data_IF_190197572964
#
_entry.id   IF_190197572964
#
_cell.length_a   1.000
_cell.length_b   1.000
_cell.length_c   1.000
_cell.angle_alpha   90.00
_cell.angle_beta   90.00
_cell.angle_gamma   90.00
#
_symmetry.space_group_name_H-M   'P 1'
#
loop_
_entity.id
_entity.type
_entity.pdbx_description
1 polymer ?
#
# COMPACT_ATOMS: atom_id res chain seq x y z
N UNK A 1 20.69 -8.02 -15.63
CA UNK A 1 20.50 -8.70 -14.52
C UNK A 1 19.63 -9.95 -14.81
N UNK A 2 19.19 -11.14 -14.21
CA UNK A 2 18.39 -11.51 -14.47
C UNK A 2 17.22 -11.77 -13.51
N UNK A 3 16.28 -11.12 -13.75
CA UNK A 3 14.89 -11.09 -13.14
C UNK A 3 14.19 -11.52 -12.15
N UNK A 4 13.80 -13.06 -13.12
CA UNK A 4 13.39 -14.24 -12.59
C UNK A 4 13.99 -14.51 -11.02
N UNK A 5 15.90 -14.83 -11.19
CA UNK A 5 15.98 -14.93 -10.32
C UNK A 5 16.25 -14.32 -9.07
N UNK A 6 16.41 -12.99 -9.28
CA UNK A 6 16.63 -11.39 -8.10
C UNK A 6 15.06 -11.93 -7.92
N UNK A 7 14.00 -12.08 -8.76
CA UNK A 7 12.39 -12.24 -7.50
C UNK A 7 12.60 -13.28 -7.09
N UNK A 8 13.09 -14.75 -7.19
CA UNK A 8 12.95 -15.92 -6.57
C UNK A 8 13.94 -15.44 -5.02
N UNK A 9 15.01 -14.77 -5.25
CA UNK A 9 15.64 -14.72 -3.96
C UNK A 9 14.87 -13.64 -3.10
N UNK A 10 14.77 -12.38 -3.59
CA UNK A 10 13.57 -11.85 -2.40
C UNK A 10 12.47 -12.41 -2.05
N UNK A 11 11.72 -13.44 -2.58
CA UNK A 11 10.72 -14.09 -2.07
C UNK A 11 11.43 -15.19 -1.04
N UNK A 12 12.33 -15.86 -1.22
CA UNK A 12 12.91 -16.97 -0.43
C UNK A 12 13.89 -16.77 0.54
N UNK A 13 14.83 -15.70 0.29
CA UNK A 13 15.76 -15.03 1.45
C UNK A 13 15.26 -13.72 1.78
N UNK A 14 14.43 -13.48 1.19
CA UNK A 14 14.25 -11.39 2.24
C UNK A 14 12.54 -11.61 3.15
N UNK A 15 11.13 -12.09 2.26
CA UNK A 15 9.79 -12.20 2.29
C UNK A 15 9.86 -13.49 3.62
N UNK A 16 10.37 -14.24 2.99
CA UNK A 16 9.79 -15.96 3.89
C UNK A 16 10.41 -15.63 5.00
N UNK A 17 11.70 -15.59 5.55
CA UNK A 17 12.74 -15.30 6.89
C UNK A 17 11.90 -14.25 7.58
N UNK A 18 11.82 -12.89 7.20
CA UNK A 18 10.80 -12.37 7.29
C UNK A 18 9.40 -12.34 8.13
N UNK A 19 9.06 -13.51 8.04
CA UNK A 19 7.41 -13.78 8.41
C UNK A 19 6.39 -13.65 7.27
N UNK A 20 6.72 -13.30 6.90
CA UNK A 20 5.76 -13.54 5.46
C UNK A 20 5.64 -14.84 4.45
N UNK A 21 4.38 -15.55 5.80
CA UNK A 21 3.94 -16.94 5.19
C UNK A 21 2.63 -16.97 4.56
N UNK A 22 1.98 -16.55 4.06
CA UNK A 22 0.89 -16.60 3.45
C UNK A 22 1.19 -17.11 2.08
N UNK A 23 1.00 -17.88 1.28
CA UNK A 23 1.04 -18.80 -0.14
C UNK A 23 0.81 -17.89 -1.23
N UNK A 24 -0.61 -17.14 -1.19
CA UNK A 24 -1.51 -16.42 -1.83
C UNK A 24 -0.61 -15.29 -1.56
N UNK A 25 0.31 -14.09 -0.65
CA UNK A 25 0.86 -13.14 -0.92
C UNK A 25 2.32 -13.58 -1.78
N UNK A 26 3.08 -14.71 -1.30
CA UNK A 26 4.46 -15.11 -1.75
C UNK A 26 3.92 -15.26 -3.55
N UNK A 27 3.32 -16.22 -4.03
CA UNK A 27 2.90 -16.49 -5.34
C UNK A 27 2.46 -15.08 -6.07
N UNK A 28 1.57 -13.98 -5.64
CA UNK A 28 1.58 -12.58 -6.46
C UNK A 28 2.68 -11.76 -6.90
N UNK A 29 3.56 -12.11 -5.36
CA UNK A 29 5.01 -11.12 -5.46
C UNK A 29 5.61 -12.16 -6.76
N UNK A 30 5.09 -13.60 -7.64
CA UNK A 30 5.87 -14.00 -8.74
C UNK A 30 5.16 -13.08 -10.14
N UNK A 31 4.12 -13.06 -9.79
CA UNK A 31 2.93 -12.71 -10.79
C UNK A 31 3.12 -11.16 -11.29
N UNK A 32 3.11 -10.49 -10.17
CA UNK A 32 2.96 -8.86 -10.72
C UNK A 32 4.48 -8.37 -10.84
N UNK A 33 5.19 -8.33 -11.78
CA UNK A 33 6.24 -7.71 -12.03
C UNK A 33 7.05 -6.70 -11.56
N UNK A 34 7.41 -6.92 -10.05
CA UNK A 34 7.82 -4.94 -9.44
C UNK A 34 8.75 -4.25 -10.23
N UNK A 35 9.28 -4.71 -11.48
CA UNK A 35 10.35 -3.84 -11.76
C UNK A 35 9.40 -3.34 -12.65
N UNK A 36 8.69 -4.20 -13.49
CA UNK A 36 8.41 -3.14 -14.63
C UNK A 36 7.38 -1.75 -13.67
N UNK A 37 6.96 -1.87 -12.75
CA UNK A 37 6.58 -0.69 -12.28
C UNK A 37 7.45 0.51 -11.37
N UNK A 38 8.78 0.02 -10.98
CA UNK A 38 10.14 0.82 -10.75
C UNK A 38 10.19 1.80 -11.94
N UNK A 39 10.67 2.73 -11.80
CA UNK A 39 11.52 3.92 -12.58
C UNK A 39 12.47 3.12 -13.49
N UNK A 40 12.82 3.74 -14.33
CA UNK A 40 13.75 3.00 -15.45
C UNK A 40 15.39 3.35 -14.39
N UNK A 41 15.45 4.42 -14.03
CA UNK A 41 17.11 4.76 -13.25
C UNK A 41 16.96 3.92 -11.80
N UNK A 42 16.21 3.45 -11.41
CA UNK A 42 15.69 2.65 -10.11
C UNK A 42 15.64 1.20 -10.19
N UNK A 43 15.64 0.46 -11.80
CA UNK A 43 14.72 -0.84 -12.12
C UNK A 43 16.08 -1.92 -11.13
N UNK A 44 16.86 -1.59 -11.37
CA UNK A 44 18.34 -2.66 -10.63
C UNK A 44 17.48 -2.99 -9.30
N UNK A 45 17.15 -1.36 -8.19
CA UNK A 45 16.88 -1.98 -6.50
C UNK A 45 15.36 -2.73 -6.86
N UNK A 46 14.65 -3.04 -7.85
CA UNK A 46 13.25 -3.53 -7.61
C UNK A 46 13.36 -4.85 -6.55
N UNK A 47 13.94 -5.34 -6.01
CA UNK A 47 14.27 -6.61 -5.78
C UNK A 47 15.24 -6.17 -4.07
N UNK A 48 15.48 -5.15 -3.90
CA UNK A 48 16.06 -4.87 -2.46
C UNK A 48 14.92 -4.70 -1.77
N UNK A 49 15.45 -4.69 -0.12
CA UNK A 49 14.36 -4.27 0.77
C UNK A 49 15.00 -2.83 1.15
N UNK A 50 14.45 -2.12 -0.04
CA UNK A 50 14.48 -0.55 0.25
C UNK A 50 13.33 0.36 -0.31
N UNK A 51 12.78 1.55 -0.11
CA UNK A 51 12.12 2.22 -0.73
C UNK A 51 13.15 2.84 -1.76
N UNK A 52 11.91 2.74 -3.29
CA UNK A 52 12.24 3.09 -4.60
C UNK A 52 11.67 4.90 -4.78
N UNK A 53 12.37 5.91 -4.83
CA UNK A 53 12.24 7.64 -5.42
C UNK A 53 11.09 7.08 -6.78
N UNK A 54 10.41 7.28 -6.67
CA UNK A 54 9.23 7.79 -8.09
C UNK A 54 9.54 9.32 -8.72
N UNK A 55 10.56 9.84 -8.25
CA UNK A 55 10.55 10.77 -9.18
C UNK A 55 11.36 12.24 -8.47
N UNK A 56 11.54 13.20 -8.43
CA UNK A 56 12.71 14.35 -8.19
C UNK A 56 11.92 15.08 -6.87
N UNK A 57 10.91 14.77 -6.78
CA UNK A 57 9.71 15.50 -5.86
C UNK A 57 10.57 14.69 -4.48
N UNK A 58 10.34 15.05 -3.62
CA UNK A 58 10.72 14.76 -1.95
C UNK A 58 9.39 14.12 -1.34
N UNK A 59 9.14 13.17 -1.21
CA UNK A 59 8.82 12.36 -0.11
C UNK A 59 7.82 11.38 -1.41
N UNK A 60 8.06 11.15 -2.17
CA UNK A 60 7.43 9.99 -3.43
C UNK A 60 8.07 8.61 -3.45
N UNK A 61 7.98 7.81 -2.69
CA UNK A 61 8.28 6.18 -2.56
C UNK A 61 7.73 5.28 -2.45
N UNK A 62 8.29 4.40 -3.04
CA UNK A 62 7.53 2.89 -3.67
C UNK A 62 7.94 2.21 -1.97
N UNK A 63 7.16 1.60 -1.36
CA UNK A 63 7.25 0.91 0.12
C UNK A 63 8.75 -0.31 -0.29
N UNK A 64 9.20 -0.56 0.51
CA UNK A 64 9.97 -1.89 0.41
C UNK A 64 9.42 -2.82 -0.15
N UNK A 65 9.79 -4.00 -0.47
CA UNK A 65 8.95 -5.22 -0.91
C UNK A 65 8.30 -5.65 0.39
N UNK A 66 9.20 -5.89 1.83
CA UNK A 66 8.90 -6.44 2.43
C UNK A 66 7.62 -5.80 3.77
N UNK A 67 7.48 -4.43 3.25
CA UNK A 67 6.56 -3.44 4.12
C UNK A 67 5.53 -3.98 2.59
N UNK A 68 5.14 -3.99 1.56
CA UNK A 68 4.54 -3.74 1.16
C UNK A 68 3.93 -5.95 0.96
N UNK A 69 4.64 -6.80 1.46
CA UNK A 69 4.16 -8.64 1.50
C UNK A 69 3.59 -7.97 2.65
N UNK A 70 3.45 -7.71 3.48
CA UNK A 70 3.16 -7.58 5.33
C UNK A 70 1.91 -6.75 5.22
N UNK A 71 1.81 -5.77 4.69
CA UNK A 71 0.72 -5.06 4.28
C UNK A 71 -0.45 -6.28 3.58
N UNK A 72 -0.41 -6.82 2.56
CA UNK A 72 -1.07 -7.81 1.90
C UNK A 72 -2.04 -8.83 2.81
N UNK A 73 -0.10 -9.74 3.48
CA UNK A 73 -0.61 -10.61 4.58
C UNK A 73 -1.65 -9.99 5.59
N UNK A 74 -1.62 -8.87 6.19
CA UNK A 74 -2.26 -8.40 7.28
C UNK A 74 -3.47 -8.30 6.44
N UNK A 75 -3.80 -7.81 5.47
CA UNK A 75 -5.13 -7.57 4.63
C UNK A 75 -5.87 -8.94 4.88
N UNK A 76 -5.16 -9.74 4.30
CA UNK A 76 -5.87 -11.11 3.81
C UNK A 76 -7.30 -11.04 3.21
N UNK A 77 -6.81 -10.10 2.30
CA UNK A 77 -8.19 -9.85 1.02
C UNK A 77 -8.47 -11.15 0.36
N UNK A 78 -9.37 -11.31 -0.25
CA UNK A 78 -10.49 -11.98 -0.72
C UNK A 78 -10.73 -11.58 -2.49
N UNK A 79 -10.94 -12.46 -2.99
CA UNK A 79 -11.32 -12.02 -4.75
C UNK A 79 -12.61 -11.43 -5.02
N UNK A 80 -13.69 -11.28 -3.90
CA UNK A 80 -14.96 -10.25 -3.96
C UNK A 80 -14.57 -9.23 -3.17
N UNK A 81 -14.06 -8.63 -3.28
CA UNK A 81 -13.89 -7.98 -1.92
C UNK A 81 -13.21 -6.47 -2.80
N UNK A 82 -13.79 -5.40 -2.35
CA UNK A 82 -13.98 -3.97 -2.72
C UNK A 82 -12.67 -3.72 -1.87
N UNK A 83 -11.69 -2.73 -2.37
CA UNK A 83 -10.77 -2.02 -1.75
C UNK A 83 -10.59 -0.74 -2.16
N UNK A 84 -10.03 0.21 -1.18
CA UNK A 84 -9.73 1.32 -1.02
C UNK A 84 -8.45 1.44 -1.19
N UNK A 85 -7.40 2.25 -1.79
CA UNK A 85 -6.25 2.44 -1.17
C UNK A 85 -5.66 4.24 -1.54
N UNK A 86 -5.27 4.42 -0.17
CA UNK A 86 -4.56 6.03 -0.78
C UNK A 86 -3.16 5.90 -0.72
N UNK A 87 -2.77 7.21 -1.57
CA UNK A 87 -1.52 7.19 -2.28
C UNK A 87 -1.22 6.06 -3.32
N UNK A 88 -1.28 6.45 -4.35
CA UNK A 88 -1.01 5.49 -5.56
C UNK A 88 0.32 5.15 -6.19
N UNK A 89 0.81 5.99 -5.89
CA UNK A 89 2.27 6.12 -6.10
C UNK A 89 2.62 5.70 -7.40
N UNK A 90 3.58 4.65 -7.51
CA UNK A 90 3.39 3.98 -9.05
C UNK A 90 2.86 3.01 -9.66
N UNK A 91 1.79 2.34 -8.75
CA UNK A 91 0.65 1.85 -9.06
C UNK A 91 0.69 -0.07 -8.43
N UNK A 92 1.97 -0.07 -7.84
CA UNK A 92 2.65 -1.62 -7.62
C UNK A 92 1.65 -2.03 -6.80
N UNK A 93 1.30 -1.06 -5.83
CA UNK A 93 0.63 -1.66 -4.51
C UNK A 93 -0.51 -1.94 -5.09
N UNK A 94 -1.51 -1.30 -5.72
CA UNK A 94 -2.53 -1.24 -6.31
C UNK A 94 -2.90 -2.38 -7.05
N UNK A 95 -1.71 -2.60 -8.04
CA UNK A 95 -1.79 -4.17 -8.86
C UNK A 95 -1.62 -5.18 -7.92
N UNK A 96 -0.88 -5.38 -6.66
CA UNK A 96 -0.96 -6.19 -5.82
C UNK A 96 -2.41 -6.27 -5.24
N UNK A 97 -2.90 -5.29 -4.79
CA UNK A 97 -4.46 -5.79 -3.96
C UNK A 97 -5.63 -6.21 -5.17
N UNK A 98 -5.21 -5.20 -6.92
CA UNK A 98 -6.11 -5.96 -7.64
C UNK A 98 -5.98 -7.49 -8.09
N UNK A 99 -4.56 -7.97 -7.97
CA UNK A 99 -4.65 -9.59 -7.76
C UNK A 99 -5.28 -10.25 -6.87
N UNK A 100 -5.60 -9.57 -5.98
CA UNK A 100 -6.34 -10.74 -4.84
C UNK A 100 -7.67 -9.92 -4.97
N UNK A 101 -8.42 -8.81 -4.55
CA UNK A 101 -9.59 -8.05 -5.20
C UNK A 101 -10.29 -8.09 -6.31
N UNK A 102 -11.58 -7.87 -6.49
CA UNK A 102 -12.64 -7.63 -7.24
C UNK A 102 -12.23 -6.31 -7.95
N UNK A 103 -12.33 -5.56 -6.63
CA UNK A 103 -12.28 -3.88 -7.40
C UNK A 103 -11.19 -3.35 -6.53
N UNK A 104 -10.54 -2.26 -7.01
CA UNK A 104 -10.03 -1.53 -6.62
C UNK A 104 -9.98 -0.02 -6.66
N UNK A 105 -9.80 1.02 -6.10
CA UNK A 105 -10.04 2.30 -6.39
C UNK A 105 -8.89 2.71 -5.71
N UNK A 106 -8.12 3.75 -6.24
CA UNK A 106 -6.53 4.00 -6.01
C UNK A 106 -6.56 5.51 -5.97
N UNK A 107 -6.66 6.18 -5.04
CA UNK A 107 -6.61 7.60 -4.94
C UNK A 107 -4.91 8.34 -4.64
N UNK A 108 -4.83 8.90 -5.87
CA UNK A 108 -3.20 9.52 -5.71
C UNK A 108 -3.47 11.24 -6.02
N UNK A 109 -2.89 11.84 -5.02
CA UNK A 109 -2.84 13.66 -5.12
C UNK A 109 -2.00 13.85 -5.94
N UNK A 110 -0.77 13.73 -6.46
CA UNK A 110 -0.30 14.05 -7.59
C UNK A 110 -0.54 13.30 -9.42
N UNK A 111 -0.67 14.35 -10.18
CA UNK A 111 -1.43 13.71 -11.18
C UNK A 111 -0.35 13.20 -12.06
N UNK A 112 0.98 13.82 -11.77
CA UNK A 112 2.01 13.00 -12.46
C UNK A 112 2.27 11.46 -11.75
N UNK A 113 1.86 10.96 -10.42
CA UNK A 113 2.33 9.69 -10.45
C UNK A 113 0.71 9.38 -10.65
N UNK A 114 -0.54 9.83 -10.21
CA UNK A 114 -1.35 9.62 -10.76
C UNK A 114 -1.45 8.42 -13.03
N UNK A 115 -0.96 9.28 -13.35
CA UNK A 115 -0.86 8.85 -14.65
C UNK A 115 0.59 7.75 -14.85
N UNK A 116 1.55 8.16 -14.18
CA UNK A 116 2.37 7.09 -14.40
C UNK A 116 1.53 5.68 -13.55
N UNK A 117 1.09 5.41 -12.64
CA UNK A 117 0.19 4.37 -12.11
C UNK A 117 -0.75 3.99 -13.29
N UNK A 118 -1.65 4.83 -14.19
CA UNK A 118 -2.26 3.75 -15.18
C UNK A 118 -1.77 3.85 -16.42
N UNK A 119 0.00 4.32 -16.71
CA UNK A 119 0.61 3.46 -17.78
C UNK A 119 0.90 2.42 -17.05
N UNK A 120 1.34 2.05 -15.98
CA UNK A 120 2.02 1.12 -15.81
C UNK A 120 1.48 -0.57 -15.54
N UNK A 121 -0.16 0.03 -14.56
CA UNK A 121 -0.85 -0.63 -14.85
C UNK A 121 -1.52 -1.08 -16.01
N UNK A 122 -1.66 -0.38 -16.75
CA UNK A 122 -2.00 -0.56 -18.36
C UNK A 122 -1.40 -1.68 -18.92
N UNK A 123 -0.17 -1.49 -18.51
CA UNK A 123 0.86 -2.19 -19.32
C UNK A 123 1.43 -3.53 -18.64
N UNK A 124 0.71 -3.62 -17.36
CA UNK A 124 0.80 -4.91 -16.75
C UNK A 124 -0.43 -5.64 -16.91
N UNK A 125 -1.27 -5.07 -17.12
CA UNK A 125 -2.60 -5.73 -17.80
C UNK A 125 -3.76 -5.90 -16.94
N UNK A 126 -3.49 -4.86 -15.83
CA UNK A 126 -4.41 -5.13 -14.70
C UNK A 126 -5.74 -4.31 -14.91
N UNK A 127 -6.88 -4.87 -14.80
CA UNK A 127 -7.96 -4.15 -15.39
C UNK A 127 -9.16 -4.30 -14.41
N UNK A 128 -9.12 -3.94 -13.90
CA UNK A 128 -10.08 -4.39 -12.05
C UNK A 128 -8.99 -3.00 -11.00
N UNK A 129 -8.42 -2.01 -11.43
CA UNK A 129 -8.18 -0.89 -10.58
C UNK A 129 -8.16 0.23 -11.60
N UNK A 130 -8.97 1.34 -10.86
CA UNK A 130 -8.90 2.27 -11.19
C UNK A 130 -8.57 3.56 -10.40
N UNK A 131 -8.01 4.21 -11.05
CA UNK A 131 -6.88 5.51 -9.99
C UNK A 131 -7.79 6.63 -10.59
N UNK A 132 -7.56 7.82 -9.29
CA UNK A 132 -8.52 8.81 -9.20
C UNK A 132 -7.48 9.96 -8.78
N UNK A 133 -7.43 10.95 -9.48
CA UNK A 133 -6.64 11.93 -8.95
C UNK A 133 -7.51 12.83 -7.76
N UNK A 134 -6.77 13.15 -6.33
CA UNK A 134 -7.15 13.72 -5.39
C UNK A 134 -6.59 13.31 -3.78
N UNK A 135 -7.30 14.29 -3.16
CA UNK A 135 -6.75 14.12 -1.85
C UNK A 135 -7.51 12.70 -1.30
N UNK A 136 -6.60 11.56 -0.91
CA UNK A 136 -7.50 10.18 -0.08
C UNK A 136 -7.65 10.10 0.73
N UNK A 137 -6.98 11.37 1.74
CA UNK A 137 -7.62 11.43 3.24
C UNK A 137 -9.06 11.23 3.86
N UNK A 138 -9.99 11.83 2.71
CA UNK A 138 -10.96 11.98 3.09
C UNK A 138 -11.88 10.53 3.02
N UNK A 139 -11.00 9.84 2.55
CA UNK A 139 -11.27 8.25 1.61
C UNK A 139 -12.58 8.74 0.30
N UNK A 140 -13.66 7.68 0.03
CA UNK A 140 -14.37 7.88 -1.74
C UNK A 140 -15.40 7.95 -0.45
N UNK A 141 -16.17 8.43 0.06
CA UNK A 141 -17.95 7.93 0.31
C UNK A 141 -18.58 7.43 -0.46
N UNK A 142 -18.46 7.89 -1.93
CA UNK A 142 -19.51 7.69 -2.84
C UNK A 142 -19.44 6.23 -3.03
N UNK A 143 -18.20 5.41 -2.70
CA UNK A 143 -18.44 4.27 -3.69
C UNK A 143 -17.68 3.04 -1.95
N UNK A 144 -18.28 4.03 -0.52
CA UNK A 144 -18.18 2.88 0.61
C UNK A 144 -19.24 2.47 0.62
N UNK A 145 -19.63 1.21 1.78
CA UNK A 145 -18.20 1.15 2.66
C UNK A 145 -17.15 -0.36 1.77
N UNK A 146 -16.24 -0.41 2.37
CA UNK A 146 -15.13 -1.12 1.93
C UNK A 146 -14.80 -2.03 2.60
N UNK A 147 -14.06 -3.43 2.00
CA UNK A 147 -14.32 -4.81 2.78
C UNK A 147 -12.59 -4.45 3.05
N UNK A 148 -11.67 -3.78 2.40
CA UNK A 148 -10.37 -3.36 3.16
C UNK A 148 -10.05 -1.63 2.80
N UNK A 149 -8.92 -1.45 3.36
CA UNK A 149 -8.06 0.22 3.24
C UNK A 149 -7.22 -0.05 3.22
N UNK A 150 -6.46 -0.13 2.18
CA UNK A 150 -5.04 0.44 2.07
C UNK A 150 -3.87 2.14 2.17
N UNK A 151 -3.62 2.31 3.37
CA UNK A 151 -2.94 3.57 3.26
C UNK A 151 -1.31 3.29 3.03
N UNK A 152 -1.21 4.16 1.70
CA UNK A 152 0.26 3.45 1.07
C UNK A 152 0.91 4.79 1.14
N UNK A 153 0.85 5.06 2.47
CA UNK A 153 2.15 6.18 2.96
C UNK A 153 2.22 5.97 4.75
N UNK A 154 2.80 6.88 5.18
CA UNK A 154 2.23 7.35 6.67
C UNK A 154 1.19 8.37 7.18
N UNK A 155 0.96 8.08 7.75
CA UNK A 155 0.17 9.07 8.67
C UNK A 155 0.17 9.30 10.22
N UNK A 156 0.11 10.83 10.58
CA UNK A 156 0.05 11.08 11.79
C UNK A 156 -0.54 10.04 12.93
N UNK A 157 -1.81 9.88 12.42
CA UNK A 157 -2.99 8.83 12.71
C UNK A 157 -3.55 8.73 12.02
N UNK A 158 -4.38 7.75 11.85
CA UNK A 158 -5.33 6.66 10.77
C UNK A 158 -7.11 7.83 10.82
N UNK A 159 -7.14 8.57 9.81
CA UNK A 159 -8.29 9.52 10.11
C UNK A 159 -9.56 8.82 10.31
N UNK A 160 -10.57 9.26 11.38
CA UNK A 160 -11.56 8.28 11.47
C UNK A 160 -12.66 8.24 10.25
N UNK A 161 -12.65 9.05 9.08
CA UNK A 161 -13.55 8.82 8.14
C UNK A 161 -12.87 7.61 6.94
N UNK A 162 -11.56 7.59 7.26
CA UNK A 162 -11.36 6.14 6.49
C UNK A 162 -11.63 5.07 7.36
N UNK A 163 -11.91 4.76 8.63
CA UNK A 163 -12.08 4.08 9.49
C UNK A 163 -13.64 3.56 9.14
N UNK A 164 -14.31 4.95 9.49
CA UNK A 164 -15.88 4.67 8.79
C UNK A 164 -16.56 4.50 7.66
N UNK A 165 -15.24 4.55 6.76
CA UNK A 165 -15.93 3.53 5.46
C UNK A 165 -15.52 2.23 5.51
N UNK A 166 -14.88 1.37 6.23
CA UNK A 166 -15.35 0.24 6.19
C UNK A 166 -16.38 -0.72 6.97
N UNK A 167 -16.64 -1.86 6.20
CA UNK A 167 -17.87 -2.77 6.24
C UNK A 167 -17.44 -3.46 7.48
N UNK A 168 -19.05 -3.89 8.06
CA UNK A 168 -18.23 -4.47 9.63
C UNK A 168 -17.66 -5.77 9.00
N UNK A 169 -16.21 -6.08 9.90
CA UNK A 169 -15.19 -6.91 9.83
C UNK A 169 -14.16 -6.57 8.60
N UNK A 170 -14.42 -5.49 7.96
CA UNK A 170 -13.54 -4.92 7.09
C UNK A 170 -12.06 -3.98 7.85
N UNK A 171 -11.30 -4.16 6.51
CA UNK A 171 -9.98 -3.99 7.61
C UNK A 171 -8.88 -2.66 7.13
N UNK A 172 -8.31 -1.93 8.03
CA UNK A 172 -7.35 -1.01 7.78
C UNK A 172 -5.97 -1.06 7.72
N UNK A 173 -5.15 -1.17 6.84
CA UNK A 173 -3.57 -1.13 7.05
C UNK A 173 -3.26 0.29 6.72
N UNK A 174 -2.31 0.19 7.45
CA UNK A 174 -1.66 2.18 7.47
C UNK A 174 -0.28 1.93 8.34
N UNK A 175 0.39 3.17 8.22
CA UNK A 175 1.59 3.37 9.08
C UNK A 175 1.38 4.31 9.85
N UNK A 176 1.62 4.20 11.35
CA UNK A 176 1.36 5.52 11.78
C UNK A 176 2.24 6.00 12.72
N UNK A 177 2.26 7.25 12.38
CA UNK A 177 3.92 8.02 13.66
C UNK A 177 4.47 9.18 13.00
N UNK A 178 5.26 9.41 13.46
CA UNK A 178 6.42 10.48 12.64
C UNK A 178 7.44 10.09 12.83
N UNK A 179 9.05 10.20 11.83
CA UNK A 179 10.27 9.26 12.26
C UNK A 179 10.76 9.95 13.20
N UNK A 180 11.46 9.86 14.04
CA UNK A 180 11.82 7.65 13.88
C UNK A 180 11.18 7.01 14.23
N UNK A 181 9.91 6.90 15.40
CA UNK A 181 9.11 6.16 15.60
C UNK A 181 7.75 5.92 14.61
N UNK A 182 7.44 5.14 14.03
CA UNK A 182 6.18 4.53 12.79
C UNK A 182 6.14 3.25 13.23
N UNK A 183 4.87 2.91 13.53
CA UNK A 183 4.33 1.42 13.83
C UNK A 183 3.50 1.28 12.36
N UNK A 184 3.54 -0.17 12.35
CA UNK A 184 2.15 -0.67 11.01
C UNK A 184 1.47 -1.37 11.65
N UNK A 185 0.35 -0.93 11.26
CA UNK A 185 -0.74 -1.10 12.53
C UNK A 185 -2.19 -1.60 11.49
N UNK A 186 -2.73 -2.77 11.92
CA UNK A 186 -4.49 -2.97 11.17
C UNK A 186 -5.54 -2.99 12.10
N UNK A 187 -6.07 -1.90 11.54
CA UNK A 187 -7.56 -2.04 12.03
C UNK A 187 -8.74 -2.89 11.64
N UNK A 188 -9.72 -3.21 12.41
CA UNK A 188 -10.40 -4.33 12.31
C UNK A 188 -11.58 -4.06 12.75
N UNK A 189 -12.83 -3.26 11.96
CA UNK A 189 -14.31 -3.37 12.75
C UNK A 189 -14.83 -4.23 12.57
N UNK A 190 -15.30 -3.79 14.38
CA UNK A 190 -16.20 -4.98 15.21
C UNK A 190 -17.22 -4.34 15.71
N UNK A 191 -18.54 -4.78 15.24
CA UNK A 191 -19.21 -4.05 15.00
C UNK A 191 -19.58 -2.41 15.17
N UNK A 192 -19.62 -1.81 16.08
CA UNK A 192 -19.25 0.14 16.20
C UNK A 192 -18.03 0.14 16.39
N UNK A 193 -17.12 -0.48 17.06
CA UNK A 193 -16.06 -0.44 17.48
C UNK A 193 -14.69 -0.26 16.52
N UNK A 194 -13.43 -0.28 16.46
CA UNK A 194 -12.35 -0.68 15.90
C UNK A 194 -11.40 -1.45 16.23
N UNK A 195 -10.70 -2.27 17.02
CA UNK A 195 -9.74 -3.05 16.92
C UNK A 195 -8.28 -2.97 16.15
N UNK A 196 -7.62 -2.25 17.11
CA UNK A 196 -6.34 -2.11 16.57
C UNK A 196 -5.07 -2.91 16.98
N UNK A 197 -4.38 -3.55 16.07
CA UNK A 197 -3.37 -3.90 16.28
C UNK A 197 -2.00 -3.71 15.67
N UNK A 198 -0.79 -4.01 15.74
CA UNK A 198 0.25 -3.56 15.70
C UNK A 198 1.22 -4.35 14.93
N UNK A 199 1.58 -4.58 14.13
CA UNK A 199 2.59 -5.67 13.06
C UNK A 199 3.28 -5.11 13.31
N UNK A 200 4.45 -4.57 12.91
CA UNK A 200 5.37 -4.22 13.35
C UNK A 200 6.07 -2.79 12.95
N UNK A 201 7.13 -2.52 13.38
CA UNK A 201 7.94 -1.22 13.53
C UNK A 201 8.24 -0.92 12.35
N UNK A 202 8.49 0.44 11.27
CA UNK A 202 9.22 0.94 10.11
C UNK A 202 9.12 2.10 9.97
N UNK A 203 9.92 2.72 9.05
CA UNK A 203 9.86 4.08 8.73
C UNK A 203 9.53 4.75 7.22
N UNK A 204 8.56 5.05 7.14
CA UNK A 204 8.21 5.58 5.74
C UNK A 204 7.65 7.03 5.45
N UNK A 205 8.24 7.55 4.37
CA UNK A 205 7.19 8.69 3.92
C UNK A 205 5.96 8.77 4.25
N UNK A 206 5.27 10.02 4.48
CA UNK A 206 4.39 10.49 4.96
C UNK A 206 3.91 10.89 3.41
N UNK A 207 2.41 10.30 3.71
CA UNK A 207 1.29 11.51 2.65
C UNK A 207 1.16 12.63 2.71
N UNK A 208 1.67 13.01 1.41
CA UNK A 208 1.64 14.66 1.45
C UNK A 208 -0.68 15.06 2.14
N UNK A 209 -0.05 16.28 2.87
CA UNK A 209 -1.00 16.80 3.76
C UNK A 209 -1.77 16.05 4.47
N UNK A 210 -1.27 14.67 4.89
CA UNK A 210 -1.07 13.87 6.00
C UNK A 210 -1.12 15.32 7.28
N UNK A 211 -1.81 15.49 8.39
CA UNK A 211 -2.06 16.31 9.64
C UNK A 211 -1.16 16.17 10.63
N UNK A 212 0.38 16.80 11.02
CA UNK A 212 0.91 16.54 12.16
C UNK A 212 0.38 16.60 13.23
N UNK A 213 0.43 15.09 13.64
CA UNK A 213 -0.08 14.75 15.47
C UNK A 213 -0.26 15.99 15.90
N UNK A 214 -0.93 16.54 16.45
CA UNK A 214 -0.91 17.61 17.57
C UNK A 214 0.21 17.24 18.43
N UNK A 215 1.20 18.72 18.39
CA UNK A 215 2.52 18.65 19.47
C UNK A 215 1.76 18.59 20.38
N UNK A 216 2.18 18.10 22.04
CA UNK A 216 2.04 18.80 23.28
C UNK A 216 3.15 19.69 23.24
N UNK A 217 1.82 21.04 23.81
CA UNK A 217 2.70 22.10 23.98
C UNK A 217 2.73 22.25 25.49
N UNK A 218 3.91 21.74 25.71
CA UNK A 218 3.97 22.57 27.36
C UNK A 218 4.32 23.91 28.09
#
# INVERSE_FOLDING_TARGET
>A
MNFEQARFNMVEQQLRPGKVLNPDVLEVLFVVKREEFVPPAHRRLAFADTQIPLGEADGARMFSPRVEAHALQALAMKKHENVLEIGTGSGYMAALLGAHADHVRSIEIDPQLADMARANLARAGVTNVVVEVGNGLAGSPAYAPYDAVMVSGAVPAVPQVLLDQLKPGGRLFAIEGAAPVMEAVLYTRVDQDFRRLSVFETVVDSLRDAAPAPAFVF
#
